data_IF_790786823132
#
_entry.id   IF_790786823132
#
_cell.length_a   1.000
_cell.length_b   1.000
_cell.length_c   1.000
_cell.angle_alpha   90.00
_cell.angle_beta   90.00
_cell.angle_gamma   90.00
#
_symmetry.space_group_name_H-M   'P 1'
#
loop_
_entity.id
_entity.type
_entity.pdbx_description
1 polymer ?
#
# COMPACT_ATOMS: atom_id res chain seq x y z
N UNK A 1 -65.85 20.01 -11.11
CA UNK A 1 -65.00 20.21 -9.73
C UNK A 1 -64.24 19.18 -9.76
N UNK A 2 -63.41 18.67 -10.08
CA UNK A 2 -61.96 18.31 -9.13
C UNK A 2 -62.23 18.05 -7.74
N UNK A 3 -61.66 16.43 -7.56
CA UNK A 3 -60.25 16.35 -7.13
C UNK A 3 -59.85 14.90 -7.37
N UNK A 4 -59.18 14.95 -8.98
CA UNK A 4 -58.70 13.21 -9.02
C UNK A 4 -57.62 13.02 -7.06
N UNK A 5 -57.99 11.45 -6.97
CA UNK A 5 -56.68 10.85 -5.90
C UNK A 5 -56.97 9.75 -6.75
N UNK A 6 -55.23 9.76 -6.89
CA UNK A 6 -54.59 8.33 -8.05
C UNK A 6 -53.90 7.28 -7.13
N UNK A 7 -53.98 6.63 -7.03
CA UNK A 7 -53.75 5.68 -6.47
C UNK A 7 -53.28 4.47 -7.27
N UNK A 8 -52.25 5.48 -7.34
CA UNK A 8 -51.09 3.76 -8.38
C UNK A 8 -50.67 2.99 -7.82
N UNK A 9 -51.54 1.66 -7.86
CA UNK A 9 -51.20 0.29 -7.34
C UNK A 9 -49.86 -0.42 -8.35
N UNK A 10 -48.85 0.25 -7.65
CA UNK A 10 -47.26 -0.57 -8.16
C UNK A 10 -47.77 -2.06 -8.51
N UNK A 11 -48.20 -2.52 -9.12
CA UNK A 11 -47.85 -4.09 -9.68
C UNK A 11 -46.59 -5.13 -9.40
N UNK A 12 -46.23 -5.64 -8.33
CA UNK A 12 -44.91 -6.35 -8.42
C UNK A 12 -45.37 -7.27 -9.22
N UNK A 13 -44.69 -7.43 -10.56
CA UNK A 13 -44.04 -8.77 -11.05
C UNK A 13 -43.64 -10.08 -10.33
N UNK A 14 -44.42 -11.05 -9.31
CA UNK A 14 -43.65 -12.10 -8.30
C UNK A 14 -43.31 -12.67 -9.83
N UNK A 15 -42.06 -12.99 -9.99
CA UNK A 15 -41.88 -14.06 -11.12
C UNK A 15 -41.90 -15.65 -10.29
N UNK A 16 -43.03 -16.46 -10.38
CA UNK A 16 -43.63 -17.65 -9.77
C UNK A 16 -42.23 -18.48 -10.63
N UNK A 17 -41.81 -19.67 -9.38
CA UNK A 17 -41.05 -20.79 -9.97
C UNK A 17 -41.82 -21.73 -10.79
N UNK A 18 -41.33 -21.90 -12.33
CA UNK A 18 -41.83 -22.31 -13.34
C UNK A 18 -40.66 -24.01 -13.54
N UNK A 19 -41.92 -25.08 -12.86
CA UNK A 19 -41.48 -25.96 -12.53
C UNK A 19 -41.86 -26.87 -14.10
N UNK A 20 -40.31 -27.38 -14.48
CA UNK A 20 -41.30 -27.94 -16.06
C UNK A 20 -40.59 -29.84 -15.30
N UNK A 21 -41.78 -29.83 -15.96
CA UNK A 21 -42.73 -31.78 -15.74
C UNK A 21 -41.49 -32.09 -16.49
N UNK A 22 -40.70 -32.72 -16.26
CA UNK A 22 -39.26 -34.03 -17.01
C UNK A 22 -40.04 -35.15 -17.29
N UNK A 23 -41.34 -35.46 -16.98
CA UNK A 23 -42.00 -36.51 -17.30
C UNK A 23 -42.72 -36.31 -18.49
N UNK A 24 -43.58 -35.60 -19.52
CA UNK A 24 -43.85 -35.34 -20.19
C UNK A 24 -43.84 -36.00 -21.30
N UNK A 25 -44.87 -37.03 -22.43
CA UNK A 25 -44.33 -37.68 -23.43
C UNK A 25 -44.30 -36.50 -24.83
N UNK A 26 -43.87 -35.21 -24.54
CA UNK A 26 -43.79 -34.42 -25.94
C UNK A 26 -42.51 -33.42 -25.49
N UNK A 27 -41.78 -34.07 -24.63
CA UNK A 27 -40.41 -33.37 -24.30
C UNK A 27 -39.24 -33.96 -25.80
N UNK A 28 -38.37 -33.23 -26.68
CA UNK A 28 -37.86 -33.83 -27.09
C UNK A 28 -36.17 -34.40 -26.13
N UNK A 29 -36.18 -35.33 -25.52
CA UNK A 29 -35.40 -35.55 -24.85
C UNK A 29 -33.80 -35.80 -25.30
N UNK A 30 -33.00 -35.42 -25.75
CA UNK A 30 -31.64 -35.68 -26.40
C UNK A 30 -30.79 -36.69 -25.49
N UNK A 31 -30.72 -38.03 -25.48
CA UNK A 31 -29.59 -38.93 -24.71
C UNK A 31 -28.49 -38.53 -24.75
N UNK A 32 -27.21 -38.19 -24.46
CA UNK A 32 -26.23 -38.57 -24.47
C UNK A 32 -25.61 -39.15 -24.12
N UNK A 33 -24.70 -39.75 -24.38
CA UNK A 33 -23.98 -41.40 -23.72
C UNK A 33 -22.66 -41.01 -23.22
N UNK A 34 -22.70 -41.04 -22.30
CA UNK A 34 -20.81 -41.04 -21.67
C UNK A 34 -20.29 -42.31 -22.12
N UNK A 35 -20.62 -43.26 -22.91
CA UNK A 35 -19.48 -44.20 -23.12
C UNK A 35 -19.13 -43.99 -24.58
N UNK A 36 -19.96 -43.67 -25.35
CA UNK A 36 -19.58 -43.15 -26.94
C UNK A 36 -18.80 -42.09 -26.57
N UNK A 37 -17.25 -42.28 -26.54
CA UNK A 37 -16.29 -41.51 -27.07
C UNK A 37 -16.62 -40.60 -28.69
N UNK A 38 -16.75 -39.72 -29.01
CA UNK A 38 -16.68 -38.97 -30.34
C UNK A 38 -15.38 -39.04 -30.43
N UNK A 39 -14.89 -39.74 -31.72
CA UNK A 39 -14.15 -39.74 -32.17
C UNK A 39 -13.60 -38.15 -32.72
N UNK A 40 -12.77 -37.70 -31.88
CA UNK A 40 -12.18 -36.25 -31.80
C UNK A 40 -10.64 -36.85 -33.19
N UNK A 41 -11.24 -36.96 -34.16
CA UNK A 41 -9.87 -37.16 -34.95
C UNK A 41 -9.37 -36.05 -35.12
N UNK A 42 -7.93 -36.08 -34.52
CA UNK A 42 -7.03 -35.04 -34.36
C UNK A 42 -6.56 -35.43 -35.40
N UNK A 43 -6.98 -34.12 -36.57
CA UNK A 43 -6.06 -33.63 -37.36
C UNK A 43 -4.84 -33.35 -36.89
N UNK A 44 -3.62 -34.14 -37.32
CA UNK A 44 -2.79 -33.81 -37.14
C UNK A 44 -2.22 -32.42 -37.13
N UNK A 45 -2.46 -32.04 -36.12
CA UNK A 45 -2.13 -30.29 -36.16
C UNK A 45 -0.49 -30.23 -35.52
N UNK A 46 0.32 -30.33 -36.41
CA UNK A 46 1.72 -30.51 -35.72
C UNK A 46 1.93 -29.17 -35.40
N UNK A 47 2.43 -29.00 -34.38
CA UNK A 47 2.64 -27.84 -33.47
C UNK A 47 4.44 -27.65 -33.85
N UNK A 48 4.31 -26.49 -34.33
CA UNK A 48 5.68 -25.95 -33.80
C UNK A 48 6.49 -25.45 -32.57
N UNK A 49 6.61 -26.31 -32.32
CA UNK A 49 7.75 -26.02 -30.74
C UNK A 49 8.77 -24.82 -31.10
N UNK A 50 8.77 -23.80 -30.73
CA UNK A 50 10.22 -23.12 -30.68
C UNK A 50 10.19 -22.50 -29.57
N UNK A 51 11.72 -22.63 -28.83
CA UNK A 51 12.76 -21.88 -27.94
C UNK A 51 12.47 -20.73 -27.76
N UNK A 52 11.89 -19.45 -26.96
CA UNK A 52 12.33 -18.35 -27.38
C UNK A 52 12.42 -18.06 -25.36
N UNK A 53 13.60 -16.72 -25.77
CA UNK A 53 13.38 -16.25 -24.03
C UNK A 53 12.31 -15.40 -23.73
N UNK A 54 12.00 -15.16 -22.83
CA UNK A 54 11.15 -14.32 -22.31
C UNK A 54 10.90 -13.88 -21.00
N UNK A 55 9.91 -12.68 -20.68
CA UNK A 55 10.11 -12.08 -19.30
C UNK A 55 8.62 -12.43 -19.18
N UNK A 56 8.01 -13.09 -18.24
CA UNK A 56 6.74 -13.09 -17.73
C UNK A 56 6.07 -12.23 -16.45
N UNK A 57 5.33 -11.39 -16.71
CA UNK A 57 5.17 -10.39 -15.94
C UNK A 57 3.94 -10.18 -15.45
N UNK A 58 3.81 -9.95 -13.93
CA UNK A 58 2.26 -9.74 -13.37
C UNK A 58 2.03 -8.13 -12.86
N UNK A 59 1.05 -7.83 -13.48
CA UNK A 59 0.51 -6.76 -12.82
C UNK A 59 0.66 -6.72 -11.40
N UNK A 60 1.03 -5.72 -11.00
CA UNK A 60 1.24 -5.04 -9.01
C UNK A 60 0.18 -3.88 -8.98
N UNK A 61 -0.86 -4.33 -7.99
CA UNK A 61 -1.31 -3.19 -7.52
C UNK A 61 -0.82 -2.38 -6.01
N UNK A 62 0.23 -3.46 -5.52
CA UNK A 62 0.57 -2.74 -4.09
C UNK A 62 2.09 -2.60 -4.54
N UNK A 63 2.94 -2.18 -3.51
CA UNK A 63 4.47 -1.89 -3.27
C UNK A 63 4.78 -1.94 -1.95
N UNK A 64 5.64 -1.53 -1.65
CA UNK A 64 6.08 -1.12 -0.13
C UNK A 64 6.74 0.01 -0.21
N UNK A 65 7.24 1.15 0.75
CA UNK A 65 8.09 2.20 1.28
C UNK A 65 8.01 2.47 2.14
N UNK A 66 9.64 2.68 2.56
CA UNK A 66 10.28 2.79 3.92
C UNK A 66 9.74 3.96 4.43
N UNK A 67 8.75 3.62 6.14
CA UNK A 67 8.66 4.82 6.56
C UNK A 67 8.60 5.48 7.85
N UNK A 68 9.07 6.52 7.89
CA UNK A 68 10.14 7.26 9.00
C UNK A 68 8.82 8.13 9.88
N UNK A 69 8.58 7.50 11.20
CA UNK A 69 7.87 8.52 12.21
C UNK A 69 8.42 9.32 13.21
N UNK A 70 7.92 10.36 13.82
CA UNK A 70 8.36 10.89 14.79
C UNK A 70 7.03 11.76 15.07
N UNK A 71 6.59 11.45 16.69
CA UNK A 71 5.54 12.10 17.11
C UNK A 71 6.31 12.60 19.02
N UNK A 72 5.96 13.54 18.77
CA UNK A 72 6.69 14.81 19.85
C UNK A 72 5.06 15.25 20.30
N UNK A 73 4.61 14.74 21.21
CA UNK A 73 4.03 15.71 21.93
C UNK A 73 4.25 16.19 23.94
N UNK A 74 4.11 17.31 23.68
CA UNK A 74 4.32 18.71 24.62
C UNK A 74 2.95 18.47 25.35
N UNK A 75 3.17 18.21 27.00
CA UNK A 75 2.15 18.37 28.22
C UNK A 75 2.97 19.86 28.89
N UNK A 76 2.43 20.92 28.79
CA UNK A 76 3.32 22.06 29.48
C UNK A 76 2.52 22.70 30.18
N UNK A 77 2.68 23.21 31.90
CA UNK A 77 2.30 24.04 32.63
C UNK A 77 2.60 25.23 33.33
N UNK A 78 2.34 26.33 33.35
CA UNK A 78 3.02 27.32 33.44
C UNK A 78 2.63 27.75 34.85
N UNK A 79 3.33 28.62 35.64
CA UNK A 79 3.57 29.03 36.84
C UNK A 79 4.32 30.64 36.71
N UNK A 80 3.28 31.33 37.84
CA UNK A 80 4.18 32.70 37.74
C UNK A 80 5.32 31.80 39.27
N UNK A 81 6.21 32.68 39.13
CA UNK A 81 7.05 33.06 40.36
C UNK A 81 7.18 33.95 41.03
N UNK A 82 6.32 34.11 42.21
CA UNK A 82 5.98 35.48 43.32
C UNK A 82 7.26 35.82 43.97
N UNK A 83 7.39 36.72 44.49
CA UNK A 83 8.27 37.41 45.90
C UNK A 83 8.34 35.83 46.58
N UNK A 84 9.56 35.73 47.22
CA UNK A 84 9.72 34.61 48.46
C UNK A 84 9.73 32.73 47.66
N UNK A 85 9.72 32.67 46.08
CA UNK A 85 9.38 31.87 45.52
C UNK A 85 7.94 30.91 45.95
N UNK A 86 6.82 31.93 46.10
CA UNK A 86 5.65 31.69 46.17
C UNK A 86 5.33 31.05 44.59
N UNK A 87 4.53 29.80 44.32
CA UNK A 87 4.13 29.72 43.07
C UNK A 87 3.01 29.89 42.39
N UNK A 88 2.07 30.18 41.71
CA UNK A 88 0.98 30.63 41.45
C UNK A 88 0.33 30.28 40.22
N UNK A 89 -1.05 29.85 39.54
CA UNK A 89 -1.53 29.62 38.58
C UNK A 89 -1.09 31.10 37.71
N UNK A 90 -1.64 30.25 36.40
CA UNK A 90 -1.56 31.44 35.65
C UNK A 90 -2.46 31.40 34.46
N UNK A 91 -3.28 32.46 33.60
CA UNK A 91 -4.43 32.05 32.58
C UNK A 91 -3.76 31.39 31.70
N UNK A 92 -3.73 30.66 31.30
CA UNK A 92 -3.84 29.72 29.61
C UNK A 92 -2.42 28.74 30.28
N UNK A 93 -2.26 29.14 31.38
CA UNK A 93 -1.14 28.17 31.75
C UNK A 93 -1.13 26.15 31.49
N UNK A 94 -1.77 25.81 31.16
CA UNK A 94 -1.50 24.68 30.88
C UNK A 94 -2.14 24.34 29.54
N UNK A 95 -1.29 23.71 28.99
CA UNK A 95 -1.07 23.32 27.46
C UNK A 95 -0.85 22.12 26.94
N UNK A 96 -1.41 21.09 26.42
CA UNK A 96 -1.28 19.65 25.52
C UNK A 96 -1.01 20.15 23.85
N UNK A 97 -0.42 20.13 22.83
CA UNK A 97 0.10 20.07 21.44
C UNK A 97 1.32 19.15 21.11
N UNK A 98 0.81 18.93 19.69
CA UNK A 98 2.20 17.81 19.42
C UNK A 98 3.44 19.74 18.68
N UNK A 99 4.76 19.20 18.87
CA UNK A 99 5.61 20.12 18.41
C UNK A 99 5.93 19.22 16.81
N UNK A 100 6.26 20.63 16.48
CA UNK A 100 6.47 20.57 14.61
C UNK A 100 7.63 19.88 14.70
N UNK A 101 7.68 18.80 13.72
CA UNK A 101 8.80 18.24 13.20
C UNK A 101 8.70 18.68 11.75
N UNK A 102 10.26 18.59 11.46
CA UNK A 102 10.27 18.38 9.45
C UNK A 102 11.21 16.91 9.78
N UNK A 103 11.40 16.51 8.57
CA UNK A 103 11.71 15.80 7.64
C UNK A 103 12.98 15.16 8.25
N UNK A 104 13.91 16.70 8.34
CA UNK A 104 15.42 16.58 8.78
C UNK A 104 15.75 16.40 10.40
N UNK A 105 14.76 16.78 11.18
CA UNK A 105 14.36 17.15 12.63
C UNK A 105 14.56 15.38 12.92
N UNK A 106 13.54 15.18 12.17
CA UNK A 106 12.86 13.67 12.47
C UNK A 106 14.31 12.07 12.14
N UNK A 107 14.80 13.02 10.80
CA UNK A 107 15.59 12.10 10.74
C UNK A 107 17.04 11.78 11.28
N UNK A 108 17.02 13.12 12.11
CA UNK A 108 18.57 13.22 12.76
C UNK A 108 18.06 13.01 14.32
N UNK A 109 16.56 12.88 14.42
CA UNK A 109 16.20 12.12 15.95
C UNK A 109 16.29 10.34 15.50
N UNK A 110 15.96 10.06 14.83
CA UNK A 110 16.31 8.71 14.46
C UNK A 110 18.21 8.45 14.20
N UNK A 111 18.37 8.77 14.17
CA UNK A 111 20.45 9.16 13.77
C UNK A 111 20.97 8.93 15.06
N UNK A 112 20.65 10.03 15.54
CA UNK A 112 21.62 10.75 16.73
C UNK A 112 20.62 10.24 18.03
N UNK A 113 19.11 10.53 18.10
CA UNK A 113 18.79 9.95 19.20
C UNK A 113 18.63 11.12 20.13
N UNK A 114 18.79 12.21 19.73
CA UNK A 114 18.77 14.02 19.90
C UNK A 114 18.05 14.79 19.51
N UNK A 115 17.26 15.64 20.32
CA UNK A 115 16.68 16.38 19.43
C UNK A 115 16.23 18.09 20.77
N UNK A 116 16.21 19.21 19.88
CA UNK A 116 16.61 20.21 20.67
C UNK A 116 14.88 21.07 20.75
N UNK A 117 14.35 21.13 21.76
CA UNK A 117 12.56 21.23 22.15
C UNK A 117 12.85 22.93 21.90
N UNK A 118 13.54 23.44 22.87
CA UNK A 118 13.99 24.87 22.10
C UNK A 118 15.77 25.32 22.47
N UNK A 119 16.30 26.17 21.98
CA UNK A 119 17.78 26.59 21.71
C UNK A 119 18.80 26.44 23.08
N UNK A 120 17.76 26.21 23.73
CA UNK A 120 18.89 26.02 25.26
C UNK A 120 18.61 24.55 26.21
N UNK A 121 17.22 23.66 25.36
CA UNK A 121 17.28 22.49 25.97
C UNK A 121 17.10 21.25 24.99
N UNK A 122 18.23 20.60 25.25
CA UNK A 122 18.40 19.30 24.28
C UNK A 122 18.20 18.24 25.40
N UNK A 123 17.04 16.91 24.82
CA UNK A 123 16.85 15.80 24.67
C UNK A 123 17.94 15.16 24.36
N UNK A 124 18.35 14.04 25.01
CA UNK A 124 19.29 13.22 24.26
C UNK A 124 19.13 11.64 24.87
N UNK A 125 19.68 10.63 24.41
CA UNK A 125 19.17 9.17 24.89
C UNK A 125 17.60 8.61 24.41
N UNK A 126 17.69 9.21 23.17
CA UNK A 126 15.95 8.66 22.55
C UNK A 126 16.63 7.92 21.95
N UNK A 127 15.52 6.62 22.38
CA UNK A 127 15.78 5.15 22.05
C UNK A 127 14.71 5.03 20.72
N UNK A 128 15.63 4.44 19.32
CA UNK A 128 14.52 3.77 18.02
C UNK A 128 14.12 2.82 18.29
N UNK A 129 12.78 3.17 17.91
CA UNK A 129 11.54 2.56 17.19
C UNK A 129 11.02 2.31 19.06
N UNK A 130 10.58 3.61 19.64
CA UNK A 130 10.12 3.37 21.37
C UNK A 130 9.44 4.83 21.60
N UNK A 131 8.73 4.72 22.58
CA UNK A 131 8.31 5.73 23.45
C UNK A 131 8.76 6.02 24.65
N UNK A 132 9.51 7.64 24.91
CA UNK A 132 10.64 7.44 26.07
C UNK A 132 9.34 8.67 25.92
N UNK A 133 9.72 9.22 27.80
CA UNK A 133 9.10 10.38 28.66
C UNK A 133 10.17 11.45 29.24
N UNK A 134 10.41 12.48 28.85
CA UNK A 134 11.21 13.35 29.84
C UNK A 134 10.48 14.63 30.42
N UNK A 135 10.75 14.88 31.48
CA UNK A 135 10.69 16.02 32.23
C UNK A 135 11.76 16.86 32.59
N UNK A 136 10.97 18.23 32.21
CA UNK A 136 11.96 19.28 31.92
C UNK A 136 11.16 20.67 32.11
N UNK A 137 12.09 21.70 32.45
CA UNK A 137 11.96 23.09 32.90
C UNK A 137 12.21 24.05 31.92
N UNK A 138 11.53 24.13 30.93
CA UNK A 138 11.59 24.73 29.34
C UNK A 138 11.98 26.20 29.78
N UNK A 139 11.55 27.00 30.57
CA UNK A 139 11.99 28.20 31.28
C UNK A 139 11.81 28.78 32.81
N UNK A 140 12.20 29.20 33.30
CA UNK A 140 12.59 29.93 34.58
C UNK A 140 13.69 28.68 35.18
N UNK A 141 13.52 28.42 36.68
CA UNK A 141 14.36 27.78 37.71
C UNK A 141 13.35 27.27 38.57
N UNK A 142 14.00 25.89 38.96
CA UNK A 142 13.34 25.86 40.07
C UNK A 142 14.74 25.13 40.88
N UNK A 143 14.73 25.17 42.08
CA UNK A 143 15.59 24.97 43.19
C UNK A 143 15.45 23.47 43.78
N UNK A 144 16.36 22.35 44.56
CA UNK A 144 15.60 21.52 44.88
C UNK A 144 15.05 21.63 45.97
N UNK A 145 15.51 22.72 46.59
CA UNK A 145 15.05 23.52 48.13
C UNK A 145 13.61 24.10 47.97
N UNK A 146 12.99 24.15 46.65
CA UNK A 146 11.57 24.77 46.27
C UNK A 146 12.04 26.22 46.00
N UNK A 147 13.39 26.67 46.08
CA UNK A 147 13.39 28.29 45.17
C UNK A 147 12.98 28.48 43.45
N UNK A 148 12.42 28.95 43.43
CA UNK A 148 12.09 29.70 42.29
C UNK A 148 12.40 30.73 41.72
N UNK A 149 12.90 30.79 40.35
CA UNK A 149 12.89 32.53 39.86
C UNK A 149 12.30 32.18 38.39
N UNK A 150 11.27 32.62 37.89
CA UNK A 150 10.85 33.32 37.16
C UNK A 150 11.76 34.27 35.94
N UNK A 151 11.33 33.62 34.54
CA UNK A 151 11.96 34.30 33.24
C UNK A 151 10.43 34.66 32.50
N UNK A 152 10.83 35.92 31.88
CA UNK A 152 9.64 35.97 30.47
C UNK A 152 9.50 35.03 29.69
N UNK A 153 8.41 34.09 29.25
CA UNK A 153 8.40 33.09 28.44
C UNK A 153 6.87 33.58 27.35
N UNK A 154 7.15 33.48 26.32
CA UNK A 154 5.75 33.14 25.27
C UNK A 154 6.31 31.79 24.24
N UNK A 155 4.84 31.78 23.82
CA UNK A 155 4.60 30.33 22.92
C UNK A 155 3.32 30.68 22.18
N UNK A 156 3.05 30.85 21.11
CA UNK A 156 2.04 30.69 20.25
C UNK A 156 0.27 30.81 20.42
N UNK A 157 0.27 30.69 22.09
CA UNK A 157 -0.59 30.87 23.39
C UNK A 157 -0.50 31.72 23.85
N UNK A 158 0.64 32.62 24.45
CA UNK A 158 0.61 34.00 25.12
C UNK A 158 1.97 34.12 25.44
N UNK A 159 2.26 35.36 26.50
CA UNK A 159 3.02 35.74 26.49
C UNK A 159 2.83 35.87 28.20
N UNK A 160 4.10 35.44 29.45
CA UNK A 160 4.19 35.35 30.86
C UNK A 160 5.29 35.94 30.93
N UNK A 161 5.28 36.70 32.53
CA UNK A 161 6.21 37.56 33.15
C UNK A 161 6.57 36.42 34.32
N UNK A 162 8.10 36.51 34.57
CA UNK A 162 8.05 35.95 35.70
C UNK A 162 7.62 34.47 36.02
N UNK A 163 7.89 33.80 34.55
CA UNK A 163 7.52 32.26 34.82
C UNK A 163 8.24 31.17 34.99
N UNK A 164 7.71 30.34 35.18
CA UNK A 164 8.37 29.21 35.08
C UNK A 164 7.89 28.19 34.54
N UNK A 165 8.09 27.39 33.57
CA UNK A 165 7.83 26.68 32.54
C UNK A 165 8.20 24.92 32.85
N UNK A 166 6.90 24.11 33.25
CA UNK A 166 7.62 22.12 33.56
C UNK A 166 6.75 22.08 32.43
N UNK A 167 7.56 21.01 31.59
CA UNK A 167 6.92 20.42 30.46
C UNK A 167 7.45 18.49 30.73
N UNK A 168 6.62 18.12 30.11
CA UNK A 168 6.74 16.57 29.73
C UNK A 168 6.23 16.36 28.39
N UNK A 169 7.60 15.88 27.67
CA UNK A 169 7.80 15.99 26.41
C UNK A 169 8.32 13.75 26.44
N UNK A 170 6.65 13.83 25.49
CA UNK A 170 6.39 12.23 25.14
C UNK A 170 7.10 12.13 23.37
N UNK A 171 7.80 11.49 23.19
CA UNK A 171 8.56 11.14 21.89
C UNK A 171 8.37 9.86 21.55
N UNK A 172 8.00 9.88 20.26
CA UNK A 172 7.40 8.46 19.83
C UNK A 172 8.20 8.39 18.21
N UNK A 173 9.12 7.37 18.44
CA UNK A 173 9.83 7.20 16.94
C UNK A 173 9.96 5.86 16.46
N UNK A 174 9.58 5.80 15.36
CA UNK A 174 8.89 4.70 14.63
C UNK A 174 9.20 4.64 13.26
N UNK A 175 10.29 3.17 12.76
CA UNK A 175 10.61 3.24 11.41
C UNK A 175 9.73 2.00 10.82
N UNK A 176 9.61 1.46 9.94
CA UNK A 176 8.79 0.47 9.23
C UNK A 176 8.43 0.31 7.49
N UNK A 177 8.12 -0.37 7.18
CA UNK A 177 7.93 -0.84 5.47
C UNK A 177 6.26 -0.45 5.21
N UNK A 178 5.95 0.28 4.72
CA UNK A 178 4.23 0.27 4.57
C UNK A 178 3.70 0.33 3.20
N UNK A 179 2.66 -0.18 3.11
CA UNK A 179 1.81 -0.15 2.28
C UNK A 179 1.73 0.49 1.17
N UNK A 180 2.12 0.54 -0.14
CA UNK A 180 2.05 1.25 -1.28
C UNK A 180 0.67 1.09 -2.20
N UNK A 181 -0.37 1.53 -2.66
CA UNK A 181 -1.49 1.05 -3.61
C UNK A 181 -1.13 2.16 -4.77
N UNK A 182 -0.46 1.30 -6.06
CA UNK A 182 -0.05 1.72 -7.20
C UNK A 182 -1.28 2.30 -7.81
N UNK A 183 -1.97 2.08 -8.38
CA UNK A 183 -3.37 2.23 -8.73
C UNK A 183 -4.14 3.30 -7.96
N UNK A 184 -4.11 3.84 -6.97
CA UNK A 184 -4.85 5.17 -6.42
C UNK A 184 -3.49 6.15 -6.02
N UNK A 185 -2.22 5.79 -6.13
CA UNK A 185 -1.33 6.27 -5.79
C UNK A 185 -1.32 6.81 -4.07
N UNK A 186 -1.09 6.01 -3.60
CA UNK A 186 -1.38 6.15 -1.96
C UNK A 186 -0.42 5.38 -1.28
N UNK A 187 -0.20 5.60 -0.38
CA UNK A 187 0.32 5.15 1.07
C UNK A 187 -0.31 5.21 2.19
N UNK A 188 -0.71 3.78 2.58
CA UNK A 188 -0.92 3.35 3.48
C UNK A 188 -0.74 3.02 5.35
N UNK A 189 -0.74 3.64 6.06
CA UNK A 189 0.11 3.59 7.51
C UNK A 189 -0.40 2.80 8.28
N UNK A 190 0.43 2.33 9.37
CA UNK A 190 -0.09 1.45 10.40
C UNK A 190 -1.03 2.08 11.02
N UNK A 191 -1.73 2.76 11.30
CA UNK A 191 -2.52 3.57 11.83
C UNK A 191 -3.96 2.98 10.79
N UNK A 192 -3.83 2.95 9.73
CA UNK A 192 -4.80 2.90 8.46
C UNK A 192 -4.95 4.07 7.42
N UNK A 193 -4.64 5.25 8.10
CA UNK A 193 -4.56 6.03 7.34
C UNK A 193 -3.62 5.99 5.78
N UNK A 194 -4.40 6.84 4.83
CA UNK A 194 -4.07 6.98 3.40
C UNK A 194 -3.55 7.98 3.33
N UNK A 195 -2.43 8.11 2.70
CA UNK A 195 -2.02 9.79 2.14
C UNK A 195 -1.47 9.68 0.86
N UNK A 196 -1.42 10.63 0.27
CA UNK A 196 -0.41 10.77 -0.95
C UNK A 196 0.11 10.08 -1.07
N UNK A 197 1.20 9.48 -2.16
CA UNK A 197 2.05 8.84 -2.44
C UNK A 197 3.21 9.87 -2.22
N UNK A 198 3.09 11.01 -3.32
CA UNK A 198 3.76 11.90 -3.78
C UNK A 198 3.75 13.32 -3.51
N UNK A 199 3.31 13.30 -1.82
CA UNK A 199 3.58 14.33 -0.96
C UNK A 199 5.18 13.91 -0.78
N UNK A 200 5.45 12.97 -0.05
CA UNK A 200 6.37 12.15 0.82
C UNK A 200 6.58 12.63 2.28
N UNK A 201 5.36 13.04 2.75
CA UNK A 201 4.43 12.93 4.13
C UNK A 201 3.10 13.04 4.40
N UNK A 202 3.36 13.59 5.59
CA UNK A 202 2.12 12.90 6.07
C UNK A 202 2.11 13.21 7.44
N UNK A 203 1.04 13.83 8.02
CA UNK A 203 0.30 14.08 9.48
C UNK A 203 -0.36 12.53 9.76
N UNK A 204 -0.07 11.63 10.70
CA UNK A 204 -0.43 10.49 11.31
C UNK A 204 -1.23 11.35 12.13
N UNK A 205 -2.83 11.15 12.41
CA UNK A 205 -3.45 11.42 13.86
C UNK A 205 -3.21 10.58 14.90
N UNK A 206 -2.57 9.29 14.66
CA UNK A 206 -2.06 8.49 15.54
C UNK A 206 -0.62 8.05 16.18
N UNK A 207 0.23 9.26 15.04
CA UNK A 207 1.27 8.42 15.20
C UNK A 207 2.27 9.65 14.94
N UNK A 208 1.77 10.91 14.35
CA UNK A 208 2.85 11.85 14.35
C UNK A 208 2.68 12.25 12.65
N UNK A 209 4.33 13.04 13.02
CA UNK A 209 5.29 13.52 11.48
C UNK A 209 5.43 12.48 10.94
N UNK A 210 4.81 12.01 9.55
CA UNK A 210 5.38 10.88 8.83
C UNK A 210 6.20 11.08 7.72
N UNK A 211 7.03 10.64 7.27
CA UNK A 211 7.88 10.50 6.03
C UNK A 211 8.19 9.86 5.17
N UNK A 212 8.44 9.70 3.82
CA UNK A 212 8.44 8.82 3.03
C UNK A 212 9.59 9.24 1.79
N UNK A 213 10.48 8.31 0.96
CA UNK A 213 10.59 8.85 -0.44
C UNK A 213 9.81 8.59 -1.38
N UNK A 214 9.87 10.02 -2.15
CA UNK A 214 8.79 9.45 -3.47
C UNK A 214 9.05 8.34 -4.09
N UNK A 215 8.03 8.16 -4.73
CA UNK A 215 8.68 7.51 -6.17
C UNK A 215 8.84 8.17 -7.28
N UNK A 216 10.16 8.30 -8.39
CA UNK A 216 10.19 8.88 -9.61
C UNK A 216 9.08 8.61 -10.28
N UNK A 217 9.08 9.98 -11.30
CA UNK A 217 7.27 9.29 -12.09
C UNK A 217 7.59 8.66 -13.09
N UNK A 218 6.67 7.56 -13.13
CA UNK A 218 7.09 6.22 -14.18
C UNK A 218 5.86 6.21 -15.01
N UNK A 219 6.29 7.28 -15.91
CA UNK A 219 5.60 7.59 -17.21
C UNK A 219 5.12 6.16 -17.90
N UNK A 220 6.41 5.31 -18.09
CA UNK A 220 5.89 3.70 -18.62
C UNK A 220 5.30 2.64 -17.98
N UNK A 221 4.88 3.13 -16.29
CA UNK A 221 4.31 2.39 -15.37
C UNK A 221 5.30 1.21 -14.72
N UNK A 222 6.56 1.04 -15.33
CA UNK A 222 6.96 -0.10 -14.64
C UNK A 222 6.97 -0.60 -13.54
N UNK A 223 6.65 0.15 -12.76
CA UNK A 223 6.33 -0.25 -11.22
C UNK A 223 5.24 -0.72 -11.30
N UNK A 224 4.48 -0.88 -11.85
CA UNK A 224 3.01 -1.71 -12.13
C UNK A 224 3.14 -3.34 -12.26
N UNK A 225 4.65 -3.44 -12.76
CA UNK A 225 4.65 -5.22 -13.57
C UNK A 225 5.65 -5.14 -12.64
N UNK A 226 5.97 -6.68 -12.09
CA UNK A 226 6.68 -7.81 -11.33
C UNK A 226 7.26 -8.87 -12.16
N UNK A 227 8.57 -9.01 -12.33
CA UNK A 227 8.57 -10.58 -13.54
C UNK A 227 8.36 -11.53 -12.66
N UNK A 228 7.95 -12.34 -13.04
CA UNK A 228 7.57 -13.52 -12.63
C UNK A 228 8.74 -14.49 -12.67
N UNK A 229 9.08 -14.81 -13.94
CA UNK A 229 9.90 -15.35 -14.87
C UNK A 229 10.66 -14.97 -15.68
N UNK A 230 11.96 -14.96 -15.55
CA UNK A 230 12.84 -14.68 -16.26
C UNK A 230 14.06 -15.47 -17.24
N UNK A 231 13.21 -16.33 -18.73
CA UNK A 231 14.14 -17.34 -19.08
C UNK A 231 13.52 -17.94 -20.41
N UNK A 232 13.84 -18.91 -20.70
CA UNK A 232 13.72 -20.14 -21.76
C UNK A 232 12.25 -20.34 -21.29
N UNK A 233 11.75 -20.65 -22.53
CA UNK A 233 10.17 -21.00 -23.02
C UNK A 233 9.85 -21.58 -23.88
N UNK A 234 9.17 -22.93 -23.70
CA UNK A 234 8.40 -23.18 -25.42
C UNK A 234 7.31 -22.93 -25.92
N UNK A 235 7.70 -21.79 -27.05
CA UNK A 235 6.42 -21.64 -27.75
C UNK A 235 6.00 -22.56 -28.47
N UNK A 236 4.39 -23.09 -28.69
CA UNK A 236 4.08 -23.75 -29.30
C UNK A 236 2.83 -23.29 -30.39
N UNK A 237 3.03 -23.11 -31.65
CA UNK A 237 2.16 -22.63 -32.66
C UNK A 237 1.58 -23.67 -33.81
N UNK A 238 0.23 -23.80 -33.89
CA UNK A 238 -0.60 -24.25 -35.18
C UNK A 238 0.36 -24.12 -36.75
N UNK A 239 0.80 -24.89 -36.84
CA UNK A 239 1.38 -24.26 -38.86
C UNK A 239 0.55 -24.08 -39.72
N UNK A 240 -0.98 -24.84 -39.83
CA UNK A 240 -1.81 -24.76 -41.06
C UNK A 240 -3.50 -24.33 -40.45
N UNK A 241 -3.50 -23.51 -39.58
CA UNK A 241 -4.77 -23.03 -38.94
C UNK A 241 -4.31 -22.28 -37.89
N UNK A 242 -5.06 -20.96 -37.51
CA UNK A 242 -5.09 -20.03 -36.47
C UNK A 242 -5.40 -20.55 -35.12
N UNK A 243 -4.32 -21.55 -34.72
CA UNK A 243 -4.39 -21.93 -33.79
C UNK A 243 -3.58 -20.92 -32.32
N UNK A 244 -4.31 -21.70 -31.18
CA UNK A 244 -3.60 -20.64 -29.99
C UNK A 244 -1.93 -20.64 -30.21
N UNK A 245 -1.44 -19.50 -29.90
CA UNK A 245 0.43 -19.68 -29.69
C UNK A 245 0.10 -19.93 -28.18
N UNK A 246 1.00 -21.00 -27.61
CA UNK A 246 0.58 -21.22 -26.04
C UNK A 246 2.53 -21.00 -25.64
N UNK A 247 2.78 -20.69 -24.35
CA UNK A 247 4.13 -20.84 -24.03
C UNK A 247 4.08 -21.52 -22.95
N UNK A 248 4.98 -22.37 -22.89
CA UNK A 248 4.98 -23.35 -21.70
C UNK A 248 6.47 -23.43 -21.42
N UNK A 249 6.39 -23.71 -19.93
CA UNK A 249 7.55 -23.89 -19.22
C UNK A 249 7.57 -25.31 -18.31
N UNK A 250 8.27 -25.99 -18.40
CA UNK A 250 8.55 -27.58 -17.52
C UNK A 250 9.64 -27.85 -17.00
N UNK A 251 11.03 -26.53 -16.17
CA UNK A 251 11.51 -27.05 -15.75
C UNK A 251 11.87 -26.67 -13.86
N UNK A 252 12.44 -27.65 -13.36
CA UNK A 252 12.52 -27.41 -12.12
C UNK A 252 11.11 -27.51 -10.81
N UNK A 253 11.20 -26.19 -10.41
CA UNK A 253 9.76 -25.70 -9.75
C UNK A 253 8.68 -25.02 -10.20
N UNK A 254 9.42 -24.74 -11.87
CA UNK A 254 8.30 -23.84 -12.54
C UNK A 254 7.86 -24.46 -13.50
N UNK A 255 6.82 -24.74 -13.34
CA UNK A 255 5.53 -25.31 -14.66
C UNK A 255 4.69 -24.23 -14.61
N UNK A 256 4.29 -23.58 -16.06
CA UNK A 256 3.04 -22.62 -16.60
C UNK A 256 3.08 -23.39 -18.29
N UNK A 257 1.54 -23.19 -18.24
CA UNK A 257 1.09 -22.69 -19.62
C UNK A 257 0.30 -21.34 -19.84
N UNK A 258 0.43 -20.83 -20.88
CA UNK A 258 -0.06 -19.51 -20.68
C UNK A 258 -0.73 -19.32 -22.22
N UNK A 259 -1.60 -19.26 -22.63
CA UNK A 259 -2.34 -18.78 -23.89
C UNK A 259 -2.18 -17.05 -24.45
N UNK A 260 -1.54 -17.16 -25.79
CA UNK A 260 -1.48 -15.92 -26.11
C UNK A 260 -2.94 -15.09 -26.97
N UNK A 261 -3.36 -14.18 -26.33
CA UNK A 261 -4.37 -13.39 -26.50
C UNK A 261 -4.44 -12.39 -27.58
N UNK A 262 -3.97 -11.73 -27.41
CA UNK A 262 -3.81 -10.13 -28.08
C UNK A 262 -2.38 -9.82 -27.65
N UNK A 263 -1.85 -9.23 -28.38
CA UNK A 263 -0.71 -8.02 -27.98
C UNK A 263 -1.07 -6.54 -28.33
N UNK A 264 -0.20 -5.70 -27.08
CA UNK A 264 -0.50 -4.33 -26.74
C UNK A 264 1.23 -3.87 -26.81
N UNK A 265 1.21 -2.54 -27.14
CA UNK A 265 2.14 -2.00 -26.93
C UNK A 265 1.88 -0.84 -25.17
N UNK A 266 3.67 -0.77 -24.70
CA UNK A 266 3.98 -0.19 -23.71
C UNK A 266 5.01 0.54 -23.54
N UNK A 267 5.74 1.66 -23.88
CA UNK A 267 6.61 1.98 -23.84
C UNK A 267 7.86 1.27 -24.70
N UNK A 268 7.06 1.13 -25.87
CA UNK A 268 7.93 0.39 -26.91
C UNK A 268 8.46 -0.82 -27.44
N UNK A 269 7.61 -1.31 -26.20
CA UNK A 269 7.91 -3.16 -25.64
C UNK A 269 6.60 -3.73 -26.14
N UNK A 270 6.41 -4.43 -26.94
CA UNK A 270 5.23 -5.51 -27.02
C UNK A 270 4.49 -6.70 -26.23
N UNK A 271 4.08 -6.37 -25.27
CA UNK A 271 3.55 -7.18 -24.22
C UNK A 271 2.07 -7.77 -25.06
N UNK A 272 2.83 -9.19 -24.71
CA UNK A 272 1.50 -10.29 -25.24
C UNK A 272 0.50 -10.25 -24.33
N UNK A 273 -0.57 -10.28 -24.20
CA UNK A 273 -1.42 -10.47 -23.08
C UNK A 273 -1.85 -11.99 -23.08
N UNK A 274 -2.31 -12.53 -22.06
CA UNK A 274 -2.55 -13.78 -21.76
C UNK A 274 -3.63 -14.27 -21.36
N UNK A 275 -4.44 -15.38 -21.33
CA UNK A 275 -5.56 -15.36 -20.90
C UNK A 275 -6.05 -15.19 -19.46
N UNK A 276 -4.86 -14.94 -18.74
CA UNK A 276 -5.11 -14.24 -17.39
C UNK A 276 -5.02 -12.62 -17.49
N UNK A 277 -5.88 -12.21 -17.08
CA UNK A 277 -5.68 -10.25 -17.29
C UNK A 277 -4.83 -9.52 -16.55
N UNK A 278 -3.88 -10.24 -15.87
CA UNK A 278 -3.07 -9.92 -15.38
C UNK A 278 -1.49 -10.32 -15.67
N UNK A 279 -1.49 -11.42 -16.39
CA UNK A 279 0.00 -11.86 -17.03
C UNK A 279 0.29 -11.44 -18.25
N UNK A 280 1.53 -10.89 -18.34
CA UNK A 280 1.90 -10.59 -19.87
C UNK A 280 3.36 -11.20 -20.01
N UNK A 281 3.48 -11.38 -21.06
CA UNK A 281 4.77 -12.20 -21.90
C UNK A 281 5.56 -10.91 -22.80
N UNK A 282 6.60 -10.81 -23.01
CA UNK A 282 7.48 -9.96 -23.61
C UNK A 282 8.66 -11.20 -24.17
N UNK A 283 8.80 -10.78 -25.20
CA UNK A 283 9.76 -11.84 -25.66
C UNK A 283 11.13 -11.00 -25.90
N UNK A 284 11.88 -11.39 -25.01
CA UNK A 284 13.10 -10.64 -24.62
C UNK A 284 14.26 -10.78 -25.92
N UNK A 285 14.00 -11.67 -26.96
CA UNK A 285 14.54 -11.19 -28.09
C UNK A 285 14.30 -10.62 -29.33
N UNK A 286 13.32 -9.81 -28.96
CA UNK A 286 12.55 -8.83 -29.94
C UNK A 286 12.65 -7.23 -28.87
N UNK A 287 12.53 -7.43 -28.20
CA UNK A 287 12.07 -6.05 -26.81
C UNK A 287 12.64 -5.95 -26.18
N UNK A 288 14.14 -6.61 -25.77
CA UNK A 288 15.43 -6.45 -25.00
C UNK A 288 14.16 -6.91 -23.04
N UNK A 289 15.14 -7.01 -22.79
CA UNK A 289 14.63 -7.04 -21.16
C UNK A 289 13.83 -5.89 -20.66
N UNK A 290 12.52 -5.76 -20.11
CA UNK A 290 11.68 -4.99 -19.63
C UNK A 290 11.97 -4.47 -18.27
N UNK A 291 12.30 -5.59 -16.89
CA UNK A 291 12.72 -5.08 -15.86
C UNK A 291 13.64 -5.98 -15.42
N UNK A 292 15.06 -5.58 -15.20
CA UNK A 292 16.24 -6.79 -14.42
C UNK A 292 14.87 -7.81 -13.07
N UNK A 293 15.68 -9.02 -13.43
CA UNK A 293 15.06 -10.14 -12.43
C UNK A 293 14.71 -9.53 -10.67
N UNK A 294 14.11 -9.56 -10.21
CA UNK A 294 13.70 -9.80 -8.80
C UNK A 294 13.55 -11.08 -8.35
N UNK A 295 14.23 -11.15 -7.33
CA UNK A 295 13.93 -12.39 -6.69
C UNK A 295 12.54 -11.88 -5.96
N UNK A 296 11.53 -12.41 -6.45
CA UNK A 296 9.96 -12.74 -5.93
C UNK A 296 10.13 -13.90 -5.67
N UNK A 297 9.74 -14.65 -4.41
CA UNK A 297 9.77 -16.30 -3.99
C UNK A 297 8.40 -16.75 -4.40
N UNK A 298 7.76 -15.91 -5.85
CA UNK A 298 6.59 -16.48 -6.47
C UNK A 298 6.33 -17.75 -6.19
N UNK A 299 5.81 -18.74 -5.39
CA UNK A 299 5.49 -20.30 -5.51
C UNK A 299 4.25 -20.10 -6.93
N UNK A 300 4.93 -20.11 -8.59
CA UNK A 300 3.78 -20.10 -9.59
C UNK A 300 2.78 -21.18 -9.12
N UNK A 301 2.86 -22.33 -8.68
CA UNK A 301 2.22 -23.54 -8.30
C UNK A 301 0.70 -23.32 -7.77
N UNK A 302 0.89 -21.77 -6.91
CA UNK A 302 -0.68 -21.48 -6.58
C UNK A 302 -1.54 -20.33 -7.44
N UNK A 303 -0.85 -20.25 -8.41
CA UNK A 303 -1.39 -18.73 -9.71
C UNK A 303 -2.03 -19.86 -10.91
N UNK A 304 -1.07 -21.26 -11.14
CA UNK A 304 -1.36 -21.79 -12.46
C UNK A 304 -2.27 -22.70 -12.47
N UNK A 305 -2.26 -23.34 -11.69
CA UNK A 305 -3.13 -25.06 -11.29
C UNK A 305 -4.14 -24.84 -10.70
N UNK A 306 -5.53 -23.73 -11.82
CA UNK A 306 -6.76 -23.09 -11.45
C UNK A 306 -7.30 -24.46 -12.76
N UNK A 307 -6.22 -24.73 -13.17
CA UNK A 307 -7.04 -25.86 -14.45
C UNK A 307 -6.39 -27.13 -14.25
N UNK A 308 -7.41 -27.99 -13.72
CA UNK A 308 -8.05 -29.35 -14.11
C UNK A 308 -8.31 -30.28 -12.94
N UNK A 309 -9.09 -30.88 -12.61
CA UNK A 309 -9.84 -31.75 -12.38
C UNK A 309 -11.42 -32.04 -12.17
N UNK A 310 -12.14 -31.98 -12.79
CA UNK A 310 -13.02 -32.47 -12.72
C UNK A 310 -13.58 -33.75 -13.76
#
# INVERSE_FOLDING_TARGET
MLSLAVLCILTTQASALVGYDCGSRTLNVSTFSTIDSLDCNPEEIQPTAETRNIQLLQLSDFNSAQVTQCKLEIDRTIYYCGMHSHTSIVANGRRQYLFPSTRETCTSLHTTGAIFINPATQITGVRANSTTHYSLTLAGTIGPDGTCSGTSYSDPHGTWNNAIVQAVVKISIRNYKATVKLSSNQIILQSGQRCELQTGNCLDSENGYTYWNTLPTDYCNFRKYDVLYDGKVNRVSSRKREGPTIYTVTSGETVFALTQTTTTTLCGFTLIKTEHPKLFIIDVNRNGRFKPASTISVNLACYVMLCTCS
#
